data_IF_948813772855
#
_entry.id   IF_948813772855
#
_cell.length_a   1.000
_cell.length_b   1.000
_cell.length_c   1.000
_cell.angle_alpha   90.00
_cell.angle_beta   90.00
_cell.angle_gamma   90.00
#
_symmetry.space_group_name_H-M   'P 1'
#
loop_
_entity.id
_entity.type
_entity.pdbx_description
1 polymer ?
#
# COMPACT_ATOMS: atom_id res chain seq x y z
N UNK A 1 0.85 114.42 -5.13
CA UNK A 1 1.12 113.65 -6.51
C UNK A 1 1.78 112.70 -6.42
N UNK A 2 1.74 111.41 -6.73
CA UNK A 2 1.86 110.35 -6.04
C UNK A 2 3.10 109.48 -5.31
N UNK A 3 3.55 109.33 -4.06
CA UNK A 3 4.42 108.41 -3.20
C UNK A 3 4.98 107.15 -4.55
N UNK A 4 5.95 106.86 -4.52
CA UNK A 4 6.61 105.67 -4.90
C UNK A 4 6.69 104.67 -3.81
N UNK A 5 5.80 103.75 -3.35
CA UNK A 5 5.69 102.86 -1.98
C UNK A 5 6.46 101.97 -3.26
N UNK A 6 7.93 101.90 -2.18
CA UNK A 6 8.79 100.27 -2.43
C UNK A 6 8.19 98.93 -1.82
N UNK A 7 7.78 98.56 -2.99
CA UNK A 7 6.90 97.03 -1.91
C UNK A 7 8.09 96.26 -0.98
N UNK A 8 8.04 96.12 0.08
CA UNK A 8 8.56 95.52 1.17
C UNK A 8 9.01 93.89 0.59
N UNK A 9 10.49 93.62 0.97
CA UNK A 9 10.87 92.21 0.46
C UNK A 9 10.11 91.34 1.82
N UNK A 10 9.20 90.51 0.97
CA UNK A 10 8.29 89.19 1.99
C UNK A 10 9.26 88.66 1.78
N UNK A 11 10.06 88.31 3.46
CA UNK A 11 10.87 87.52 4.04
C UNK A 11 10.16 85.96 4.14
N UNK A 12 10.34 85.10 3.26
CA UNK A 12 10.09 83.93 2.72
C UNK A 12 10.34 83.30 4.10
N UNK A 13 9.27 81.92 4.21
CA UNK A 13 10.00 81.35 5.77
C UNK A 13 11.45 81.11 5.50
N UNK A 14 12.33 80.56 6.59
CA UNK A 14 13.54 80.19 6.65
C UNK A 14 13.75 78.93 5.57
N UNK A 15 14.57 79.22 4.60
CA UNK A 15 15.00 78.06 3.97
C UNK A 15 15.02 76.63 4.82
N UNK A 16 14.37 75.87 4.87
CA UNK A 16 14.64 74.85 5.78
C UNK A 16 15.92 74.21 5.29
N UNK A 17 16.88 73.72 5.67
CA UNK A 17 17.58 72.90 5.21
C UNK A 17 17.33 71.35 5.03
N UNK A 18 17.92 70.76 4.72
CA UNK A 18 17.99 69.21 4.30
C UNK A 18 18.08 68.58 5.73
N UNK A 19 17.24 67.86 6.31
CA UNK A 19 17.50 67.12 7.38
C UNK A 19 18.85 66.01 7.47
N UNK A 20 19.46 65.78 8.46
CA UNK A 20 20.44 64.08 8.13
C UNK A 20 20.23 63.37 8.10
N UNK A 21 18.04 63.32 7.94
CA UNK A 21 17.86 62.22 7.35
C UNK A 21 17.26 61.87 5.77
N UNK A 22 17.43 63.16 5.25
CA UNK A 22 17.31 63.44 3.98
C UNK A 22 18.10 62.62 2.69
N UNK A 23 17.61 62.04 1.66
CA UNK A 23 18.50 61.43 0.64
C UNK A 23 19.16 62.25 0.05
N UNK A 24 20.79 61.92 0.11
CA UNK A 24 21.57 62.74 -0.48
C UNK A 24 21.11 63.19 -1.62
N UNK A 25 21.38 64.27 -2.88
CA UNK A 25 20.36 64.86 -3.61
C UNK A 25 21.55 66.34 -4.12
N UNK A 26 21.63 66.54 -5.54
CA UNK A 26 22.42 67.59 -6.07
C UNK A 26 20.64 68.29 -6.39
N UNK A 27 19.54 67.35 -7.13
CA UNK A 27 18.61 67.75 -7.66
C UNK A 27 17.49 68.96 -7.35
N UNK A 28 16.68 69.63 -7.65
CA UNK A 28 16.32 70.68 -6.89
C UNK A 28 14.93 70.05 -6.51
N UNK A 29 14.44 70.79 -5.51
CA UNK A 29 13.49 70.14 -4.68
C UNK A 29 12.19 69.98 -5.21
N UNK A 30 11.77 70.56 -5.99
CA UNK A 30 10.39 70.12 -6.75
C UNK A 30 10.35 68.98 -7.78
N UNK A 31 11.51 68.56 -7.69
CA UNK A 31 11.62 66.94 -8.00
C UNK A 31 11.18 66.02 -7.55
N UNK A 32 11.28 66.06 -5.71
CA UNK A 32 10.75 65.61 -4.52
C UNK A 32 9.72 66.26 -4.04
N UNK A 33 9.39 67.30 -4.26
CA UNK A 33 8.11 67.99 -3.31
C UNK A 33 7.18 68.59 -4.16
N UNK A 34 6.25 68.70 -3.52
CA UNK A 34 4.92 69.62 -3.86
C UNK A 34 4.96 70.76 -3.32
N UNK A 35 4.83 72.15 -3.61
CA UNK A 35 4.83 73.53 -2.78
C UNK A 35 3.41 73.22 -2.31
N UNK A 36 2.26 72.68 -2.74
CA UNK A 36 0.76 72.31 -2.20
C UNK A 36 0.97 71.48 -1.10
N UNK A 37 1.96 70.70 -0.87
CA UNK A 37 2.21 69.52 -0.22
C UNK A 37 3.50 68.60 -0.05
N UNK A 38 4.74 69.32 1.05
CA UNK A 38 5.90 69.04 0.89
C UNK A 38 5.99 67.94 0.83
N UNK A 39 5.51 66.77 2.34
CA UNK A 39 5.30 66.06 2.91
C UNK A 39 4.14 65.54 2.23
N UNK A 40 4.25 64.08 2.04
CA UNK A 40 5.46 63.27 1.57
C UNK A 40 6.22 63.21 0.49
N UNK A 41 7.34 63.38 0.57
CA UNK A 41 8.43 63.46 -0.74
C UNK A 41 7.99 62.35 -1.77
N UNK A 42 8.13 62.71 -3.00
CA UNK A 42 8.12 61.60 -4.02
C UNK A 42 9.95 61.34 -4.45
N UNK A 43 10.27 59.80 -4.34
CA UNK A 43 11.06 58.95 -4.94
C UNK A 43 11.10 57.89 -6.11
N UNK A 44 11.59 58.32 -7.30
CA UNK A 44 11.69 57.31 -8.18
C UNK A 44 13.37 56.14 -7.91
N UNK A 45 13.25 55.27 -8.23
CA UNK A 45 14.53 54.06 -8.11
C UNK A 45 14.70 53.89 -9.21
N UNK A 46 14.42 54.20 -10.62
CA UNK A 46 15.03 54.55 -11.93
C UNK A 46 16.72 55.04 -11.67
N UNK A 47 17.39 54.16 -12.25
CA UNK A 47 18.32 54.54 -12.20
C UNK A 47 19.33 54.37 -10.85
N UNK A 48 19.00 54.50 -9.73
CA UNK A 48 19.34 53.75 -8.07
C UNK A 48 20.37 52.28 -8.53
N UNK A 49 22.04 52.04 -8.55
CA UNK A 49 22.80 51.18 -9.26
C UNK A 49 22.62 49.98 -8.47
N UNK A 50 22.76 48.93 -8.69
CA UNK A 50 22.56 47.70 -8.13
C UNK A 50 23.39 47.00 -6.83
N UNK A 51 23.20 47.24 -5.57
CA UNK A 51 24.12 46.91 -4.99
C UNK A 51 24.37 47.85 -3.58
N UNK A 52 23.65 48.92 -4.13
CA UNK A 52 23.74 50.33 -3.38
C UNK A 52 22.41 50.30 -2.23
N UNK A 53 21.46 49.29 -2.06
CA UNK A 53 20.30 49.75 -1.59
C UNK A 53 20.27 49.91 -0.08
N UNK A 54 21.14 49.65 0.58
CA UNK A 54 21.81 49.70 2.48
C UNK A 54 22.45 51.24 2.04
N UNK A 55 22.74 51.77 1.33
CA UNK A 55 22.99 53.25 1.52
C UNK A 55 22.04 54.31 2.20
N UNK A 56 20.80 54.10 1.43
CA UNK A 56 19.71 54.69 1.96
C UNK A 56 18.70 53.96 3.08
N UNK A 57 18.66 52.64 2.71
CA UNK A 57 17.62 51.71 3.46
C UNK A 57 18.52 51.24 4.86
N UNK A 58 18.67 51.95 5.41
CA UNK A 58 20.04 51.86 6.81
C UNK A 58 19.13 51.69 8.17
N UNK A 59 17.44 52.39 7.96
CA UNK A 59 16.89 52.14 9.12
C UNK A 59 17.01 54.06 9.65
N UNK A 60 17.55 55.04 8.66
CA UNK A 60 17.99 56.44 9.41
C UNK A 60 17.45 56.83 8.52
N UNK A 61 17.59 57.16 7.04
CA UNK A 61 17.33 57.64 5.67
C UNK A 61 16.18 56.97 5.24
N UNK A 62 15.79 55.61 5.08
CA UNK A 62 14.92 55.09 4.32
C UNK A 62 15.13 53.64 5.75
N UNK A 63 13.87 53.06 5.66
CA UNK A 63 13.08 51.93 5.87
C UNK A 63 14.29 50.94 6.07
N UNK A 64 15.22 50.29 6.99
CA UNK A 64 15.72 49.46 6.72
C UNK A 64 15.03 47.88 6.91
N UNK A 65 16.24 46.60 6.59
CA UNK A 65 15.73 45.42 7.12
C UNK A 65 15.11 45.38 8.64
N UNK A 66 13.53 44.74 8.87
CA UNK A 66 12.87 44.51 9.94
C UNK A 66 13.78 43.44 10.77
N UNK A 67 13.00 43.58 11.91
CA UNK A 67 13.86 42.23 12.71
C UNK A 67 13.58 41.13 12.31
N UNK A 68 12.13 40.69 11.69
CA UNK A 68 11.65 39.64 11.38
C UNK A 68 12.31 39.63 9.59
N UNK A 69 13.57 39.81 8.55
CA UNK A 69 13.94 39.71 7.79
C UNK A 69 15.02 38.57 7.88
N UNK A 70 15.27 38.14 6.85
CA UNK A 70 16.06 37.03 6.66
C UNK A 70 17.41 37.49 6.67
N UNK A 71 18.12 36.81 7.41
CA UNK A 71 19.89 37.56 7.96
C UNK A 71 20.32 37.30 6.62
N UNK A 72 20.76 38.18 6.21
CA UNK A 72 21.68 38.25 4.90
C UNK A 72 22.40 39.36 4.85
N UNK A 73 23.84 39.00 4.32
CA UNK A 73 24.84 40.15 3.89
C UNK A 73 24.67 40.46 2.13
N UNK A 74 23.77 39.68 1.62
CA UNK A 74 23.55 39.96 0.03
C UNK A 74 22.92 41.57 -0.63
N UNK A 75 23.10 41.87 -1.30
CA UNK A 75 22.83 42.80 -1.99
C UNK A 75 20.96 42.80 -1.78
N UNK A 76 20.45 44.00 -1.97
CA UNK A 76 18.46 43.96 -1.33
C UNK A 76 18.49 43.53 -2.97
N UNK A 77 18.93 43.90 -4.09
CA UNK A 77 18.64 43.63 -5.70
C UNK A 77 18.79 42.02 -5.86
N UNK A 78 19.70 41.17 -4.88
CA UNK A 78 19.62 40.10 -5.01
C UNK A 78 18.38 39.33 -4.86
N UNK A 79 17.46 39.68 -3.68
CA UNK A 79 16.02 39.15 -3.75
C UNK A 79 14.86 40.02 -4.27
N UNK A 80 14.79 41.56 -4.09
CA UNK A 80 14.11 42.00 -4.24
C UNK A 80 14.56 43.03 -5.51
N UNK A 81 12.91 43.47 -6.66
CA UNK A 81 12.93 44.58 -7.28
C UNK A 81 12.57 45.84 -6.91
N UNK A 82 13.31 46.66 -7.38
CA UNK A 82 13.19 48.42 -7.51
C UNK A 82 11.39 48.50 -7.75
N UNK A 83 10.82 47.39 -9.38
CA UNK A 83 9.68 47.61 -9.67
C UNK A 83 8.48 47.14 -9.05
N UNK A 84 9.01 45.91 -8.14
CA UNK A 84 8.17 44.76 -7.13
C UNK A 84 9.08 44.24 -5.92
N UNK A 85 8.87 45.12 -5.52
CA UNK A 85 9.54 45.57 -3.98
C UNK A 85 9.01 43.91 -3.17
N UNK A 86 8.18 43.16 -3.25
CA UNK A 86 7.17 41.83 -2.89
C UNK A 86 6.71 41.55 -4.13
N UNK A 87 6.38 40.00 -3.78
CA UNK A 87 7.60 39.01 -3.54
C UNK A 87 8.89 39.55 -3.62
N UNK A 88 9.93 38.87 -2.37
CA UNK A 88 10.92 39.01 -2.94
C UNK A 88 11.47 36.92 -3.37
N UNK A 89 12.59 36.85 -4.31
CA UNK A 89 12.83 35.86 -4.39
C UNK A 89 13.87 35.26 -3.54
N UNK A 90 13.52 33.89 -3.08
CA UNK A 90 15.30 33.37 -2.97
C UNK A 90 15.46 32.17 -3.16
N UNK A 91 17.04 32.25 -3.31
CA UNK A 91 17.66 30.78 -3.83
C UNK A 91 17.95 29.48 -2.61
N UNK A 92 17.65 28.77 -2.56
CA UNK A 92 18.13 27.55 -1.49
C UNK A 92 19.45 27.07 -2.04
N UNK A 93 20.34 27.19 -3.23
CA UNK A 93 21.59 27.16 -3.51
C UNK A 93 22.74 27.72 -2.65
N UNK A 94 23.12 26.84 -2.10
CA UNK A 94 24.71 27.71 -1.20
C UNK A 94 24.37 27.55 0.16
N UNK A 95 22.83 27.06 0.65
CA UNK A 95 22.50 26.74 1.69
C UNK A 95 22.85 25.67 2.38
N UNK A 96 23.99 25.82 3.55
CA UNK A 96 24.69 24.67 4.06
C UNK A 96 23.53 23.62 4.53
N UNK A 97 24.13 22.31 4.10
CA UNK A 97 23.55 21.00 4.82
C UNK A 97 23.21 21.25 6.77
N UNK A 98 22.07 21.03 7.07
CA UNK A 98 22.09 21.01 8.44
C UNK A 98 21.44 22.46 8.69
N UNK A 99 21.89 23.30 8.28
CA UNK A 99 21.06 24.61 8.71
C UNK A 99 19.44 25.01 8.75
N UNK A 100 18.56 23.98 7.97
CA UNK A 100 17.25 24.42 7.53
C UNK A 100 16.62 24.60 8.54
N UNK A 101 16.96 24.44 9.82
CA UNK A 101 16.10 24.81 10.94
C UNK A 101 16.10 26.47 11.52
N UNK A 102 17.42 27.19 11.25
CA UNK A 102 17.79 28.15 11.21
C UNK A 102 16.58 29.12 10.53
N UNK A 103 15.84 28.76 9.42
CA UNK A 103 15.30 29.37 9.16
C UNK A 103 13.90 29.24 9.04
N UNK A 104 13.67 27.70 9.03
CA UNK A 104 12.62 27.18 9.01
C UNK A 104 11.93 26.38 10.19
N UNK A 105 12.33 27.82 11.06
CA UNK A 105 11.65 27.65 12.19
C UNK A 105 10.55 27.77 12.62
N UNK A 106 9.29 28.16 11.30
CA UNK A 106 8.19 28.60 12.38
C UNK A 106 7.65 30.19 11.96
N UNK A 107 8.79 31.43 12.40
CA UNK A 107 8.48 32.70 12.73
C UNK A 107 9.14 33.13 11.18
N UNK A 108 10.43 32.78 10.76
CA UNK A 108 11.34 33.34 10.06
C UNK A 108 10.76 32.67 8.59
N UNK A 109 10.74 31.54 8.65
CA UNK A 109 9.74 31.09 7.42
C UNK A 109 9.14 29.53 7.92
N UNK A 110 8.55 29.07 7.11
CA UNK A 110 7.83 27.62 7.57
C UNK A 110 8.20 26.32 7.95
N UNK A 111 7.73 25.89 9.74
CA UNK A 111 8.94 25.02 9.87
C UNK A 111 8.18 23.60 9.87
N UNK A 112 8.31 22.47 10.38
CA UNK A 112 7.53 20.99 9.59
C UNK A 112 5.82 21.64 10.36
N UNK A 113 5.12 21.14 9.75
CA UNK A 113 3.84 20.86 10.01
C UNK A 113 3.58 19.91 10.86
N UNK A 114 2.26 19.76 11.68
CA UNK A 114 1.63 19.12 12.36
C UNK A 114 2.25 17.96 12.13
N UNK A 115 1.57 17.48 10.85
CA UNK A 115 1.38 15.64 10.35
C UNK A 115 2.68 15.51 9.63
N UNK A 116 3.84 16.01 10.59
CA UNK A 116 5.51 15.93 9.95
C UNK A 116 5.68 14.49 10.54
N UNK A 117 6.65 13.91 10.44
CA UNK A 117 7.02 12.39 10.93
C UNK A 117 7.92 13.00 12.05
N UNK A 118 7.89 12.81 13.74
CA UNK A 118 8.43 13.49 14.72
C UNK A 118 10.24 12.95 14.20
N UNK A 119 11.22 13.79 13.80
CA UNK A 119 12.38 13.71 13.70
C UNK A 119 13.30 14.73 14.38
N UNK A 120 14.48 14.89 15.25
CA UNK A 120 15.58 15.62 15.10
C UNK A 120 16.37 15.82 14.30
N UNK A 121 16.62 15.21 13.10
CA UNK A 121 17.37 14.73 12.20
C UNK A 121 17.21 16.11 11.31
N UNK A 122 18.43 16.35 10.52
CA UNK A 122 18.30 17.68 9.41
C UNK A 122 17.48 17.24 8.35
N UNK A 123 16.83 18.41 8.07
CA UNK A 123 16.01 18.39 7.23
C UNK A 123 16.22 17.85 5.58
N UNK A 124 17.51 17.91 5.39
CA UNK A 124 18.66 17.37 3.82
C UNK A 124 18.44 15.98 3.67
N UNK A 125 17.71 15.73 5.37
CA UNK A 125 18.27 13.91 5.39
C UNK A 125 17.15 13.21 4.43
N UNK A 126 15.92 13.94 4.50
CA UNK A 126 14.97 13.27 4.06
C UNK A 126 14.35 14.17 3.18
N UNK A 127 14.47 15.42 2.37
CA UNK A 127 14.49 16.30 1.20
C UNK A 127 15.55 16.78 0.65
N UNK A 128 15.37 17.64 -0.71
CA UNK A 128 15.97 17.93 -1.66
C UNK A 128 15.46 19.40 -1.67
N UNK A 129 16.46 20.42 -1.98
CA UNK A 129 16.47 21.66 -1.90
C UNK A 129 15.41 21.67 -3.40
N UNK A 130 16.15 20.98 -4.11
CA UNK A 130 15.82 20.97 -5.54
C UNK A 130 14.46 20.16 -6.05
N UNK A 131 13.86 19.26 -4.97
CA UNK A 131 12.64 18.45 -4.84
C UNK A 131 12.31 18.32 -3.53
N UNK A 132 11.73 19.60 -3.22
CA UNK A 132 11.42 19.73 -1.57
C UNK A 132 10.36 18.00 -1.04
N UNK A 133 9.59 17.69 -2.13
CA UNK A 133 8.57 16.56 -1.89
C UNK A 133 8.58 15.61 -3.63
N UNK A 134 8.86 14.58 -3.39
CA UNK A 134 8.60 13.67 -2.33
C UNK A 134 9.33 13.65 -1.43
N UNK A 135 9.38 12.85 -0.16
CA UNK A 135 10.96 13.01 0.83
C UNK A 135 10.84 12.07 0.34
N UNK A 136 12.70 11.07 0.86
CA UNK A 136 12.88 10.09 1.16
C UNK A 136 13.39 9.79 2.94
N UNK A 137 12.82 8.34 3.24
CA UNK A 137 12.51 7.69 4.34
C UNK A 137 13.42 6.49 3.84
N UNK A 138 14.28 6.02 5.14
CA UNK A 138 14.75 4.55 5.54
C UNK A 138 14.27 4.45 6.81
N UNK A 139 14.01 2.91 6.78
CA UNK A 139 13.63 2.05 7.72
C UNK A 139 14.96 1.64 8.58
N UNK A 140 15.84 2.01 8.04
CA UNK A 140 17.34 1.77 8.90
C UNK A 140 17.27 2.19 10.07
N UNK A 141 17.50 1.60 11.57
CA UNK A 141 17.65 2.00 12.31
C UNK A 141 16.15 1.81 13.69
N UNK A 142 15.10 2.00 12.73
CA UNK A 142 13.81 1.70 13.55
C UNK A 142 13.65 0.60 13.97
N UNK A 143 13.16 1.09 15.81
CA UNK A 143 13.24 -0.27 16.63
C UNK A 143 12.19 -1.72 16.16
N UNK A 144 12.67 -2.47 16.48
CA UNK A 144 12.01 -3.47 16.45
C UNK A 144 10.50 -3.25 17.27
N UNK A 145 9.35 -3.60 16.93
CA UNK A 145 8.11 -3.62 18.04
C UNK A 145 7.67 -2.27 17.33
N UNK A 146 8.19 -1.54 16.81
CA UNK A 146 7.58 0.01 16.34
C UNK A 146 7.28 0.44 15.57
N UNK A 147 7.17 0.07 14.71
CA UNK A 147 6.42 0.40 13.10
C UNK A 147 4.91 1.08 13.64
N UNK A 148 3.81 0.62 14.50
CA UNK A 148 2.56 1.03 14.55
C UNK A 148 2.72 2.33 15.06
N UNK A 149 3.87 3.10 16.03
CA UNK A 149 4.30 4.53 16.63
C UNK A 149 3.95 5.45 15.03
N UNK A 150 4.16 4.97 14.03
CA UNK A 150 4.01 6.12 12.64
C UNK A 150 2.83 5.25 11.78
N UNK A 151 2.92 4.11 11.41
CA UNK A 151 2.03 3.32 11.15
C UNK A 151 0.39 3.01 11.35
N UNK A 152 0.00 4.03 11.76
CA UNK A 152 -1.31 4.21 12.99
C UNK A 152 -1.93 5.01 11.96
N UNK A 153 -1.95 5.36 10.80
CA UNK A 153 -3.30 5.57 9.87
C UNK A 153 -3.33 7.16 9.97
N UNK A 154 -2.67 7.98 10.66
CA UNK A 154 -2.46 9.68 10.20
C UNK A 154 -1.24 9.77 10.23
N UNK A 155 -0.22 9.16 10.97
CA UNK A 155 1.48 9.49 10.15
C UNK A 155 1.63 9.05 8.78
N UNK A 156 1.37 7.48 9.13
CA UNK A 156 1.91 6.99 7.92
C UNK A 156 1.05 5.67 7.79
N UNK A 157 0.60 5.07 6.23
CA UNK A 157 -0.24 4.01 6.51
C UNK A 157 -0.55 2.94 7.61
N UNK A 158 -1.29 2.72 8.04
CA UNK A 158 -2.06 1.84 8.84
C UNK A 158 -1.90 0.36 8.42
N UNK A 159 -2.54 -0.55 9.36
CA UNK A 159 -2.68 -1.87 8.91
C UNK A 159 -4.24 -1.62 8.51
N UNK A 160 -4.65 -2.13 6.99
CA UNK A 160 -5.71 -2.28 6.32
C UNK A 160 -6.64 -2.90 7.00
N UNK A 161 -7.83 -3.03 6.93
CA UNK A 161 -9.08 -3.59 7.35
C UNK A 161 -9.53 -5.16 6.95
N UNK A 162 -8.81 -5.40 5.87
CA UNK A 162 -8.37 -6.67 5.47
C UNK A 162 -7.63 -7.35 5.71
N UNK A 163 -6.58 -7.03 6.50
CA UNK A 163 -5.19 -7.60 7.33
C UNK A 163 -5.82 -8.22 8.87
N UNK A 164 -5.02 -9.64 8.54
CA UNK A 164 -4.81 -10.82 9.54
C UNK A 164 -5.17 -10.31 10.82
N UNK A 165 -6.43 -10.46 11.65
CA UNK A 165 -6.39 -10.50 13.48
C UNK A 165 -5.30 -10.42 13.86
N UNK A 166 -4.53 -9.85 14.63
CA UNK A 166 -3.22 -10.18 15.38
C UNK A 166 -2.93 -8.87 16.24
N UNK A 167 -1.97 -9.12 17.11
CA UNK A 167 -1.54 -7.84 18.19
C UNK A 167 -0.12 -8.28 18.22
N UNK A 168 0.11 -8.71 17.47
CA UNK A 168 1.72 -9.05 17.35
C UNK A 168 2.70 -7.72 16.63
N UNK A 169 3.46 -7.50 16.96
CA UNK A 169 4.21 -6.20 16.40
C UNK A 169 4.50 -6.40 14.46
N UNK A 170 4.55 -5.38 13.81
CA UNK A 170 4.33 -5.80 12.30
C UNK A 170 6.10 -6.48 11.72
N UNK A 171 7.09 -6.40 12.70
CA UNK A 171 7.79 -7.40 12.19
C UNK A 171 7.75 -8.44 12.38
N UNK A 172 6.80 -9.51 13.23
CA UNK A 172 6.67 -10.34 13.08
C UNK A 172 6.75 -11.52 11.92
N UNK A 173 5.47 -10.80 11.11
CA UNK A 173 5.80 -11.04 9.70
C UNK A 173 6.13 -10.14 8.53
N UNK A 174 6.26 -8.99 8.77
CA UNK A 174 7.04 -8.05 7.87
C UNK A 174 8.40 -8.00 7.83
N UNK A 175 8.72 -7.85 6.98
CA UNK A 175 10.54 -6.92 6.34
C UNK A 175 10.47 -5.82 5.97
N UNK A 176 11.27 -5.32 6.51
CA UNK A 176 11.19 -3.41 6.05
C UNK A 176 12.05 -3.15 4.75
N UNK A 177 12.82 -4.51 4.20
CA UNK A 177 13.52 -4.81 3.02
C UNK A 177 12.58 -5.51 1.50
N UNK A 178 11.58 -6.10 2.47
CA UNK A 178 10.40 -6.78 1.49
C UNK A 178 9.37 -7.09 2.34
N UNK A 179 8.39 -5.64 2.25
CA UNK A 179 6.89 -5.44 3.17
C UNK A 179 6.13 -6.99 2.76
N UNK A 180 6.20 -7.49 1.52
CA UNK A 180 5.56 -8.38 1.06
C UNK A 180 5.96 -9.47 0.07
N UNK A 181 6.05 -10.58 0.47
CA UNK A 181 5.02 -11.32 0.98
C UNK A 181 5.39 -11.73 2.56
N UNK A 182 4.03 -11.41 3.35
CA UNK A 182 4.56 -11.93 4.77
C UNK A 182 4.77 -12.92 5.43
N UNK A 183 5.47 -13.56 6.18
CA UNK A 183 5.47 -14.52 6.68
C UNK A 183 4.20 -14.99 7.96
N UNK A 184 3.85 -15.97 7.22
CA UNK A 184 3.11 -16.35 8.73
C UNK A 184 3.40 -17.59 9.27
N UNK A 185 3.36 -17.85 10.95
CA UNK A 185 3.25 -19.40 11.53
C UNK A 185 1.80 -19.95 12.27
N UNK A 186 1.34 -20.73 11.79
CA UNK A 186 0.30 -21.28 12.05
C UNK A 186 0.11 -21.99 13.65
N UNK A 187 1.89 -21.69 14.52
CA UNK A 187 2.27 -22.26 15.58
C UNK A 187 1.41 -21.73 16.21
N UNK A 188 0.38 -22.11 17.67
CA UNK A 188 -0.90 -21.66 18.59
C UNK A 188 -1.82 -21.25 18.14
N UNK A 189 -2.51 -21.20 16.96
CA UNK A 189 -3.92 -21.07 16.10
C UNK A 189 -3.83 -22.29 16.79
N UNK A 190 -5.60 -22.03 17.79
CA UNK A 190 -6.17 -22.90 18.40
C UNK A 190 -7.22 -23.59 17.54
N UNK A 191 -7.08 -25.44 18.14
CA UNK A 191 -7.84 -26.16 17.13
C UNK A 191 -9.59 -25.81 17.17
N UNK A 192 -9.92 -26.12 16.09
CA UNK A 192 -11.25 -25.71 15.51
C UNK A 192 -11.90 -24.10 15.39
N UNK A 193 -10.71 -23.39 14.83
CA UNK A 193 -10.47 -21.78 14.84
C UNK A 193 -10.52 -21.61 13.31
N UNK A 194 -9.70 -22.20 12.50
CA UNK A 194 -9.44 -22.73 11.10
C UNK A 194 -10.27 -21.61 10.18
N UNK A 195 -11.85 -22.40 10.09
CA UNK A 195 -12.22 -21.33 9.24
C UNK A 195 -12.87 -19.67 9.69
N UNK A 196 -12.39 -19.38 10.88
CA UNK A 196 -12.33 -17.70 11.08
C UNK A 196 -11.38 -17.24 9.93
N UNK A 197 -10.48 -17.84 9.72
CA UNK A 197 -9.19 -17.10 9.03
C UNK A 197 -9.75 -18.02 7.77
N UNK A 198 -10.09 -19.08 7.19
CA UNK A 198 -9.84 -19.56 5.81
C UNK A 198 -11.58 -19.99 5.51
N UNK A 199 -11.55 -18.71 5.20
CA UNK A 199 -13.15 -18.44 4.82
C UNK A 199 -13.55 -18.02 3.13
N UNK A 200 -12.38 -17.59 2.71
CA UNK A 200 -12.49 -17.64 0.96
C UNK A 200 -12.64 -16.43 0.62
N UNK A 201 -12.77 -15.42 1.83
CA UNK A 201 -12.15 -14.11 2.47
C UNK A 201 -10.90 -13.43 2.87
N UNK A 202 -10.67 -13.93 3.84
CA UNK A 202 -9.27 -13.66 4.79
C UNK A 202 -7.90 -14.33 3.83
N UNK A 203 -8.18 -15.63 4.00
CA UNK A 203 -7.53 -16.81 3.54
C UNK A 203 -8.22 -17.55 2.65
N UNK A 204 -7.32 -18.52 1.74
CA UNK A 204 -8.46 -19.51 0.64
C UNK A 204 -8.95 -20.79 2.06
N UNK A 205 -10.50 -20.61 1.22
CA UNK A 205 -11.30 -21.40 2.13
C UNK A 205 -11.03 -23.29 1.52
N UNK A 206 -12.23 -23.73 1.77
CA UNK A 206 -12.36 -25.13 1.25
C UNK A 206 -12.70 -24.79 0.02
N UNK A 207 -11.62 -25.49 -1.14
CA UNK A 207 -11.97 -25.68 -2.58
C UNK A 207 -13.78 -26.02 -2.52
N UNK A 208 -14.08 -25.96 -3.84
CA UNK A 208 -15.33 -26.99 -3.99
C UNK A 208 -15.15 -28.56 -4.92
N UNK A 209 -14.37 -28.96 -4.59
CA UNK A 209 -14.33 -30.11 -4.28
C UNK A 209 -13.57 -30.74 -2.98
N UNK A 210 -13.56 -29.80 -2.16
CA UNK A 210 -13.36 -30.13 -0.83
C UNK A 210 -14.84 -31.35 -0.29
N UNK A 211 -14.42 -32.67 0.09
CA UNK A 211 -15.58 -33.59 0.76
C UNK A 211 -16.61 -32.70 1.95
N UNK A 212 -17.83 -32.90 1.86
CA UNK A 212 -18.66 -32.08 2.23
C UNK A 212 -18.36 -32.30 3.71
N UNK A 213 -17.75 -30.99 4.99
CA UNK A 213 -17.72 -31.61 6.65
C UNK A 213 -18.36 -30.15 6.87
N UNK A 214 -19.24 -30.58 7.84
CA UNK A 214 -19.11 -29.92 9.05
C UNK A 214 -17.70 -29.68 10.37
N UNK A 215 -17.38 -30.80 10.25
CA UNK A 215 -16.40 -30.60 11.27
C UNK A 215 -14.91 -29.52 11.39
N UNK A 216 -14.36 -29.56 12.22
CA UNK A 216 -13.26 -28.29 11.88
C UNK A 216 -12.12 -28.85 11.35
N UNK A 217 -11.46 -28.13 10.70
CA UNK A 217 -10.03 -28.32 10.05
C UNK A 217 -9.24 -29.45 10.60
N UNK A 218 -9.08 -29.23 11.84
CA UNK A 218 -7.64 -30.02 12.71
C UNK A 218 -8.02 -31.64 12.75
N UNK A 219 -10.05 -31.62 12.61
CA UNK A 219 -9.86 -33.40 12.62
C UNK A 219 -9.36 -33.72 11.11
N UNK A 220 -8.81 -33.28 10.73
CA UNK A 220 -8.61 -34.27 9.06
C UNK A 220 -6.62 -33.53 8.67
N UNK A 221 -6.84 -32.27 8.94
CA UNK A 221 -6.11 -31.64 8.50
C UNK A 221 -4.47 -31.25 9.97
N UNK A 222 -3.11 -31.76 9.73
CA UNK A 222 -2.77 -30.81 10.85
C UNK A 222 -1.68 -29.35 9.96
N UNK A 223 -1.35 -28.38 11.38
CA UNK A 223 -1.12 -27.16 10.59
C UNK A 223 0.52 -27.36 9.95
N UNK A 224 1.46 -28.07 10.44
CA UNK A 224 2.71 -28.90 10.37
C UNK A 224 2.90 -29.41 8.71
N UNK A 225 2.02 -29.89 8.64
CA UNK A 225 1.25 -30.69 6.98
C UNK A 225 0.16 -31.09 6.51
N UNK A 226 -0.02 -29.90 6.20
CA UNK A 226 -1.86 -30.22 5.49
C UNK A 226 -2.10 -31.24 4.89
N UNK A 227 -1.22 -31.44 3.80
CA UNK A 227 -1.34 -32.58 2.87
C UNK A 227 -0.73 -33.79 3.17
N UNK A 228 -1.19 -35.23 3.07
CA UNK A 228 -2.07 -35.40 2.94
C UNK A 228 -3.12 -35.40 4.27
N UNK A 229 -4.44 -35.06 3.98
CA UNK A 229 -5.56 -35.33 4.84
C UNK A 229 -5.46 -36.60 5.69
N UNK A 230 -6.22 -36.44 6.96
CA UNK A 230 -6.81 -38.20 7.50
C UNK A 230 -8.02 -38.17 7.29
N UNK A 231 -8.29 -39.22 6.90
CA UNK A 231 -10.38 -39.71 6.87
C UNK A 231 -10.67 -41.08 7.48
N UNK A 232 -11.68 -41.01 8.15
CA UNK A 232 -12.30 -41.94 8.47
C UNK A 232 -13.92 -42.43 7.85
N UNK A 233 -13.99 -43.33 7.64
CA UNK A 233 -15.26 -44.01 6.57
C UNK A 233 -16.28 -44.24 8.04
N UNK A 234 -15.59 -44.15 8.55
CA UNK A 234 -16.50 -44.62 10.04
C UNK A 234 -17.97 -43.67 10.23
N UNK A 235 -19.30 -44.31 9.97
CA UNK A 235 -19.93 -43.23 10.30
C UNK A 235 -20.74 -42.83 9.35
N UNK A 236 -20.12 -43.04 7.94
CA UNK A 236 -20.59 -42.40 6.39
C UNK A 236 -21.80 -43.61 6.06
N UNK A 237 -22.97 -43.20 5.85
CA UNK A 237 -24.48 -43.56 5.96
C UNK A 237 -24.35 -44.36 4.27
N UNK A 238 -24.68 -45.74 4.43
CA UNK A 238 -24.74 -46.65 3.40
C UNK A 238 -25.71 -46.55 2.04
N UNK A 239 -25.22 -46.38 0.89
CA UNK A 239 -25.86 -45.79 -0.14
C UNK A 239 -25.32 -44.47 -0.56
N UNK A 240 -23.92 -43.82 0.33
CA UNK A 240 -23.91 -42.46 0.39
C UNK A 240 -22.65 -42.48 -0.41
N UNK A 241 -21.98 -43.33 -1.09
CA UNK A 241 -20.61 -43.33 -1.42
C UNK A 241 -20.49 -42.16 -2.91
N UNK A 242 -21.64 -42.21 -3.60
CA UNK A 242 -21.22 -41.68 -4.86
C UNK A 242 -21.70 -40.14 -4.64
N UNK A 243 -21.96 -39.43 -3.04
CA UNK A 243 -22.07 -38.40 -3.51
C UNK A 243 -20.59 -37.58 -2.89
N UNK A 244 -19.66 -38.79 -2.88
CA UNK A 244 -18.07 -38.15 -2.45
C UNK A 244 -17.19 -38.71 -3.91
N UNK A 245 -17.75 -39.99 -4.13
CA UNK A 245 -17.09 -40.94 -4.87
C UNK A 245 -17.26 -40.38 -6.28
N UNK A 246 -17.35 -39.31 -6.88
CA UNK A 246 -18.09 -38.60 -8.18
C UNK A 246 -17.11 -38.54 -9.28
N UNK A 247 -15.26 -38.38 -8.60
CA UNK A 247 -14.56 -38.27 -9.43
C UNK A 247 -13.66 -36.93 -9.89
N UNK A 248 -14.65 -36.28 -8.83
CA UNK A 248 -14.22 -34.50 -8.58
C UNK A 248 -13.89 -34.80 -6.86
N UNK A 249 -14.67 -34.86 -6.24
CA UNK A 249 -14.26 -34.95 -4.47
C UNK A 249 -13.55 -36.04 -4.21
N UNK A 250 -13.57 -37.11 -4.73
CA UNK A 250 -13.04 -38.62 -4.70
C UNK A 250 -12.72 -39.48 -5.28
N UNK A 251 -11.52 -40.09 -5.86
CA UNK A 251 -12.30 -41.05 -7.11
C UNK A 251 -13.13 -42.18 -7.04
N UNK A 252 -13.70 -41.83 -8.05
CA UNK A 252 -15.33 -42.59 -8.57
C UNK A 252 -14.73 -43.39 -9.24
N UNK A 253 -16.27 -44.27 -9.69
CA UNK A 253 -15.96 -45.91 -10.40
C UNK A 253 -14.81 -45.68 -11.50
N UNK A 254 -13.98 -46.58 -11.94
CA UNK A 254 -13.14 -46.36 -13.31
C UNK A 254 -13.81 -46.79 -14.29
N UNK A 255 -13.00 -46.67 -15.24
CA UNK A 255 -13.50 -46.60 -16.99
C UNK A 255 -13.93 -48.29 -17.02
N UNK A 256 -13.35 -49.35 -15.99
CA UNK A 256 -13.93 -50.31 -16.68
C UNK A 256 -14.27 -51.30 -15.14
N UNK A 257 -15.26 -50.50 -14.92
CA UNK A 257 -16.28 -50.70 -13.50
C UNK A 257 -17.53 -51.25 -13.98
N UNK A 258 -17.91 -52.36 -13.82
CA UNK A 258 -19.29 -52.96 -14.03
C UNK A 258 -20.34 -51.42 -13.96
N UNK A 259 -21.21 -51.37 -15.47
CA UNK A 259 -22.17 -50.69 -14.98
C UNK A 259 -23.11 -50.93 -13.74
N UNK A 260 -23.61 -50.10 -13.41
CA UNK A 260 -24.51 -50.43 -12.01
C UNK A 260 -25.21 -49.30 -11.39
N UNK A 261 -26.48 -49.00 -11.22
CA UNK A 261 -27.34 -48.21 -10.42
C UNK A 261 -27.28 -48.50 -8.69
N UNK A 262 -26.77 -49.59 -8.76
CA UNK A 262 -27.12 -50.35 -7.28
C UNK A 262 -25.77 -49.27 -6.36
N UNK A 263 -25.94 -49.07 -5.29
CA UNK A 263 -25.15 -48.52 -4.32
C UNK A 263 -23.76 -49.79 -3.73
N UNK A 264 -23.01 -48.41 -3.91
CA UNK A 264 -21.42 -49.35 -3.94
C UNK A 264 -21.42 -50.30 -2.65
N UNK A 265 -21.99 -50.10 -1.65
CA UNK A 265 -22.18 -51.00 -0.86
C UNK A 265 -22.92 -52.13 -1.02
N UNK A 266 -23.88 -52.80 -1.81
CA UNK A 266 -24.20 -53.98 -2.41
C UNK A 266 -23.20 -54.60 -2.84
N UNK A 267 -21.95 -54.39 -3.53
CA UNK A 267 -20.99 -55.19 -3.74
C UNK A 267 -18.91 -55.07 -3.08
N UNK A 268 -19.25 -53.45 -2.35
CA UNK A 268 -18.20 -53.02 -1.71
C UNK A 268 -18.11 -53.43 -0.24
N UNK A 269 -17.06 -53.53 0.36
CA UNK A 269 -17.09 -53.67 1.97
C UNK A 269 -16.13 -52.01 2.31
N UNK A 270 -16.87 -51.59 2.96
CA UNK A 270 -16.14 -50.17 3.21
C UNK A 270 -14.64 -49.67 4.04
N UNK A 271 -14.32 -51.39 5.00
CA UNK A 271 -12.44 -50.90 4.99
C UNK A 271 -11.99 -51.44 4.39
N UNK A 272 -12.31 -52.72 3.29
CA UNK A 272 -11.64 -53.47 2.54
C UNK A 272 -11.33 -53.28 1.19
N UNK A 273 -12.99 -52.26 0.70
CA UNK A 273 -12.90 -52.18 -1.01
C UNK A 273 -13.30 -53.19 -1.76
N UNK A 274 -13.00 -54.58 -1.21
CA UNK A 274 -13.21 -55.82 -2.13
C UNK A 274 -14.79 -55.63 -2.40
N UNK A 275 -14.52 -55.86 -3.86
CA UNK A 275 -15.96 -56.73 -4.22
C UNK A 275 -16.90 -57.79 -4.60
N UNK A 276 -17.82 -58.28 -4.17
CA UNK A 276 -18.52 -59.29 -4.20
C UNK A 276 -19.60 -59.46 -5.04
N UNK A 277 -19.23 -60.10 -6.35
CA UNK A 277 -20.78 -60.27 -7.23
C UNK A 277 -21.03 -61.80 -6.99
N UNK A 278 -22.51 -61.44 -7.12
CA UNK A 278 -22.93 -62.90 -6.72
C UNK A 278 -23.82 -63.08 -8.04
N UNK A 279 -23.48 -64.60 -9.00
CA UNK A 279 -23.88 -65.03 -10.16
C UNK A 279 -25.23 -65.28 -10.44
N UNK A 280 -26.32 -65.70 -9.01
CA UNK A 280 -27.26 -66.24 -8.41
C UNK A 280 -28.36 -65.84 -9.02
N UNK A 281 -28.68 -64.48 -9.75
CA UNK A 281 -29.86 -63.91 -10.64
C UNK A 281 -29.41 -63.40 -11.77
N UNK A 282 -28.16 -64.42 -12.28
CA UNK A 282 -27.76 -64.06 -14.09
C UNK A 282 -28.71 -64.58 -14.54
N UNK A 283 -29.44 -63.96 -15.68
CA UNK A 283 -30.14 -64.13 -16.89
C UNK A 283 -29.09 -65.35 -17.60
N UNK A 284 -29.83 -66.49 -18.06
CA UNK A 284 -29.17 -67.26 -19.25
C UNK A 284 -29.10 -66.55 -20.64
N UNK A 285 -28.24 -66.49 -21.16
CA UNK A 285 -27.92 -65.73 -22.41
C UNK A 285 -26.93 -64.77 -22.55
N UNK A 286 -26.59 -63.97 -21.47
CA UNK A 286 -26.34 -62.71 -20.88
C UNK A 286 -24.65 -62.72 -20.72
N UNK A 287 -23.82 -63.57 -20.21
CA UNK A 287 -22.88 -63.90 -19.78
C UNK A 287 -21.55 -62.80 -20.46
N UNK A 288 -21.40 -62.78 -21.83
CA UNK A 288 -20.74 -62.44 -22.61
C UNK A 288 -21.09 -60.58 -22.28
N UNK A 289 -22.08 -60.13 -21.82
CA UNK A 289 -22.02 -58.56 -21.36
C UNK A 289 -21.10 -58.22 -20.23
N UNK A 290 -20.67 -59.35 -19.73
CA UNK A 290 -20.08 -59.42 -18.71
C UNK A 290 -18.55 -59.72 -18.55
N UNK A 291 -18.20 -61.11 -19.37
CA UNK A 291 -17.24 -61.71 -19.84
C UNK A 291 -16.51 -61.19 -21.20
N UNK A 292 -16.18 -60.03 -21.36
CA UNK A 292 -16.05 -58.99 -22.42
C UNK A 292 -14.34 -59.05 -22.89
N UNK A 293 -13.87 -59.30 -21.47
CA UNK A 293 -12.03 -58.47 -21.16
C UNK A 293 -12.62 -57.28 -20.59
N UNK A 294 -13.35 -56.36 -20.38
CA UNK A 294 -13.58 -54.71 -20.16
C UNK A 294 -13.70 -55.17 -18.36
N UNK A 295 -14.50 -55.86 -18.12
CA UNK A 295 -15.61 -55.72 -16.65
C UNK A 295 -15.05 -57.27 -16.09
N UNK A 296 -14.88 -58.55 -16.94
CA UNK A 296 -14.52 -59.62 -16.36
C UNK A 296 -13.87 -59.99 -17.60
N UNK A 297 -13.40 -61.26 -17.05
CA UNK A 297 -11.97 -61.89 -17.74
C UNK A 297 -13.22 -62.62 -19.41
N UNK A 298 -12.61 -62.09 -20.46
CA UNK A 298 -13.57 -62.68 -21.32
C UNK A 298 -12.90 -64.03 -21.78
N UNK A 299 -13.51 -64.22 -23.26
CA UNK A 299 -13.01 -65.60 -23.77
C UNK A 299 -11.11 -65.56 -23.52
N UNK A 300 -10.73 -66.77 -23.58
CA UNK A 300 -9.43 -66.92 -24.01
C UNK A 300 -8.95 -66.98 -25.19
N UNK A 301 -7.89 -66.37 -26.00
CA UNK A 301 -7.52 -66.43 -26.99
C UNK A 301 -7.56 -67.84 -28.33
N UNK A 302 -7.43 -68.72 -27.03
CA UNK A 302 -7.60 -70.43 -27.56
C UNK A 302 -9.20 -70.99 -27.85
N UNK A 303 -10.06 -69.76 -27.29
CA UNK A 303 -11.53 -70.34 -26.47
C UNK A 303 -12.27 -70.88 -28.36
N UNK A 304 -12.74 -72.29 -28.28
CA UNK A 304 -13.17 -72.71 -29.67
C UNK A 304 -14.32 -71.47 -30.24
N UNK A 305 -14.48 -71.39 -31.70
CA UNK A 305 -15.42 -70.40 -32.50
C UNK A 305 -16.50 -71.56 -32.46
N UNK A 306 -17.60 -70.85 -31.81
CA UNK A 306 -19.39 -70.93 -31.76
C UNK A 306 -19.86 -70.28 -31.61
N UNK A 307 -21.46 -70.00 -32.50
CA UNK A 307 -22.15 -69.39 -32.35
C UNK A 307 -23.28 -69.74 -31.43
N UNK A 308 -23.19 -70.51 -30.29
CA UNK A 308 -23.97 -71.14 -29.19
C UNK A 308 -24.07 -70.11 -28.08
N UNK A 309 -25.33 -69.89 -26.98
CA UNK A 309 -24.38 -69.26 -26.00
C UNK A 309 -23.71 -69.48 -25.49
N UNK A 310 -23.22 -68.88 -24.40
CA UNK A 310 -22.42 -69.35 -22.95
C UNK A 310 -22.74 -70.48 -22.23
N UNK A 311 -24.35 -70.19 -22.02
CA UNK A 311 -24.64 -71.38 -20.88
C UNK A 311 -24.89 -72.75 -21.60
N UNK A 312 -24.61 -72.82 -23.01
CA UNK A 312 -25.00 -74.32 -23.56
C UNK A 312 -23.66 -75.55 -22.85
N UNK A 313 -22.75 -74.39 -22.52
CA UNK A 313 -21.01 -75.16 -22.33
C UNK A 313 -20.73 -74.89 -20.80
N UNK A 314 -21.03 -73.69 -20.35
CA UNK A 314 -20.41 -73.53 -19.10
C UNK A 314 -21.41 -73.09 -18.19
N UNK A 315 -21.37 -73.33 -16.92
CA UNK A 315 -22.19 -72.69 -15.82
C UNK A 315 -21.39 -71.63 -15.28
N UNK A 316 -22.28 -70.75 -13.84
CA UNK A 316 -21.92 -69.90 -13.25
C UNK A 316 -21.02 -70.02 -12.49
N UNK A 317 -20.94 -71.81 -12.47
CA UNK A 317 -19.24 -72.54 -11.26
C UNK A 317 -18.40 -72.82 -12.58
N UNK A 318 -18.29 -72.79 -13.87
CA UNK A 318 -17.64 -73.61 -14.51
C UNK A 318 -17.10 -72.28 -15.41
N UNK A 319 -16.94 -71.21 -14.99
CA UNK A 319 -16.86 -69.78 -16.31
C UNK A 319 -15.08 -70.09 -16.16
N UNK A 320 -14.11 -70.52 -15.17
CA UNK A 320 -12.73 -70.40 -14.61
C UNK A 320 -12.08 -71.75 -14.85
N UNK A 321 -12.92 -72.99 -15.82
CA UNK A 321 -12.05 -74.44 -16.04
C UNK A 321 -11.71 -74.13 -17.73
#
# INVERSE_FOLDING_TARGET
MPQGLARPATTGPPRRGKPTTHVPTTQSCDTCHRTTAWTPATFSHTGVAAGTCATCHNGTTAKGKPATHVPTSQSCDTCHRTTAWTPATFSHTGVAPGSCATCHNGTTAKGKPSGHVPTTQSCDVCHRTSAWTPATFSHTGVAPGSCATCHNGTTAKGKPSGHVPTTQSCDACHRTTAWTPATFSHTGVAAGTCATCHNGTTAKGKPTSHVPTTQSCDACHRTTAWTPATFSHTGVAPGSCATCHNGTTAKGKPANHLPTTQSCDACHRTTTWDANFSHTSVLPGTCATCHNGVYAKGKPKEHPVTTQSCDACHTTKTFDK
#
